data_IF_318274153154
#
_entry.id   IF_318274153154
#
_cell.length_a   1.000
_cell.length_b   1.000
_cell.length_c   1.000
_cell.angle_alpha   90.00
_cell.angle_beta   90.00
_cell.angle_gamma   90.00
#
_symmetry.space_group_name_H-M   'P 1'
#
loop_
_entity.id
_entity.type
_entity.pdbx_description
1 polymer ?
#
# COMPACT_ATOMS: atom_id res chain seq x y z
N UNK A 1 12.47 10.93 12.46
CA UNK A 1 11.99 10.48 13.68
C UNK A 1 12.82 10.74 14.89
N UNK A 2 14.24 11.51 14.34
CA UNK A 2 14.75 12.15 15.71
C UNK A 2 13.74 13.06 16.75
N UNK A 3 13.21 14.23 16.11
CA UNK A 3 12.79 15.21 16.55
C UNK A 3 11.38 14.69 17.34
N UNK A 4 10.68 13.73 17.08
CA UNK A 4 9.55 12.88 17.97
C UNK A 4 9.59 12.09 18.72
N UNK A 5 11.01 11.58 18.91
CA UNK A 5 11.47 10.64 19.73
C UNK A 5 12.32 11.54 20.50
N UNK A 6 13.23 12.34 20.42
CA UNK A 6 13.71 12.76 21.56
C UNK A 6 13.09 14.71 21.83
N UNK A 7 12.44 15.51 20.48
CA UNK A 7 12.11 16.12 21.34
C UNK A 7 10.41 16.55 21.62
N UNK A 8 9.90 15.82 20.74
CA UNK A 8 8.21 15.45 21.25
C UNK A 8 7.88 14.81 22.62
N UNK A 9 8.50 13.24 22.44
CA UNK A 9 8.37 12.30 23.66
C UNK A 9 9.09 11.88 24.37
N UNK A 10 10.63 13.59 24.49
CA UNK A 10 11.37 13.13 25.76
C UNK A 10 11.94 11.84 25.87
N UNK A 11 12.16 11.37 25.25
CA UNK A 11 13.02 9.98 25.16
C UNK A 11 12.55 8.99 26.24
N UNK A 12 11.37 8.72 26.29
CA UNK A 12 10.57 8.42 26.89
C UNK A 12 10.77 6.93 26.75
N UNK A 13 10.78 5.80 27.51
CA UNK A 13 10.62 4.13 26.88
C UNK A 13 9.63 3.94 26.20
N UNK A 14 8.54 4.59 25.95
CA UNK A 14 7.83 4.50 24.62
C UNK A 14 8.29 4.88 23.32
N UNK A 15 8.87 6.03 23.40
CA UNK A 15 9.57 6.53 22.42
C UNK A 15 10.33 6.17 21.81
N UNK A 16 11.42 5.22 22.28
CA UNK A 16 12.38 4.51 22.12
C UNK A 16 11.49 3.23 21.59
N UNK A 17 10.47 2.43 21.84
CA UNK A 17 10.11 1.42 21.34
C UNK A 17 9.64 1.80 20.34
N UNK A 18 8.87 3.44 20.03
CA UNK A 18 8.31 3.67 18.46
C UNK A 18 9.50 3.64 17.62
N UNK A 19 10.13 4.27 17.81
CA UNK A 19 11.87 3.97 17.27
C UNK A 19 12.09 2.71 17.05
N UNK A 20 12.47 1.95 17.50
CA UNK A 20 12.98 0.37 17.35
C UNK A 20 12.17 -0.03 16.28
N UNK A 21 10.65 -0.05 16.69
CA UNK A 21 9.21 -0.32 15.83
C UNK A 21 9.93 0.36 14.29
N UNK A 22 9.83 1.22 13.95
CA UNK A 22 10.42 2.22 13.06
C UNK A 22 11.26 1.48 12.70
N UNK A 23 12.30 1.55 12.71
CA UNK A 23 13.77 0.76 12.44
C UNK A 23 13.43 -0.81 11.87
N UNK A 24 12.85 -1.23 12.97
CA UNK A 24 12.44 -2.83 12.09
C UNK A 24 11.51 -2.88 11.08
N UNK A 25 10.65 -1.99 11.01
CA UNK A 25 9.58 -1.66 9.71
C UNK A 25 10.70 -1.31 8.80
N UNK A 26 11.64 -0.33 8.52
CA UNK A 26 12.39 0.19 7.65
C UNK A 26 13.01 -0.67 6.76
N UNK A 27 13.87 -1.42 8.07
CA UNK A 27 15.02 -2.83 7.83
C UNK A 27 14.08 -3.93 7.13
N UNK A 28 12.92 -3.97 7.78
CA UNK A 28 12.35 -5.35 7.36
C UNK A 28 12.90 -6.28 7.99
N UNK A 29 13.22 -6.41 8.75
CA UNK A 29 14.18 -7.61 9.69
C UNK A 29 13.37 -8.49 9.97
N UNK A 30 11.94 -8.35 10.44
CA UNK A 30 11.44 -9.76 11.29
C UNK A 30 9.95 -9.75 9.95
N UNK A 31 9.57 -10.92 10.23
CA UNK A 31 8.32 -11.20 9.32
C UNK A 31 7.39 -10.42 9.79
N UNK A 32 7.05 -9.86 10.41
CA UNK A 32 5.77 -8.97 10.75
C UNK A 32 6.32 -7.26 10.05
N UNK A 33 7.42 -7.13 10.14
CA UNK A 33 8.01 -6.10 9.24
C UNK A 33 7.78 -5.89 7.79
N UNK A 34 8.03 -7.41 7.23
CA UNK A 34 8.20 -7.92 5.59
C UNK A 34 6.65 -7.65 5.38
N UNK A 35 5.99 -8.60 6.36
CA UNK A 35 4.72 -8.54 5.95
C UNK A 35 3.88 -7.26 5.94
N UNK A 36 3.99 -6.44 7.32
CA UNK A 36 3.19 -5.03 6.99
C UNK A 36 3.66 -4.24 5.98
N UNK A 37 4.77 -4.12 5.59
CA UNK A 37 5.13 -3.54 4.07
C UNK A 37 4.52 -3.41 2.89
N UNK A 38 4.17 -5.29 2.95
CA UNK A 38 3.49 -6.07 1.72
C UNK A 38 1.79 -5.30 1.83
N UNK A 39 1.54 -5.70 2.85
CA UNK A 39 0.34 -4.71 2.95
C UNK A 39 0.12 -3.04 3.07
N UNK A 40 0.91 -2.10 3.10
CA UNK A 40 1.36 -0.58 2.98
C UNK A 40 1.25 -0.55 1.08
N UNK A 41 1.55 -1.69 0.18
CA UNK A 41 1.95 -1.65 -0.93
C UNK A 41 0.26 -1.88 -1.60
N UNK A 42 -0.01 -3.02 -0.80
CA UNK A 42 -1.78 -4.15 -1.37
C UNK A 42 -2.49 -2.03 -1.08
N UNK A 43 -2.26 -1.78 0.12
CA UNK A 43 -3.32 -0.55 0.50
C UNK A 43 -2.76 0.73 -0.28
N UNK A 44 -1.87 0.88 -1.57
CA UNK A 44 -1.60 1.99 -2.19
C UNK A 44 -2.32 1.21 -3.79
N UNK A 45 -2.65 0.31 -3.74
CA UNK A 45 -3.33 -0.06 -5.39
C UNK A 45 -4.39 0.31 -4.95
N UNK A 46 -5.27 -0.51 -3.44
CA UNK A 46 -6.45 -0.23 -3.25
C UNK A 46 -7.14 1.13 -3.24
N UNK A 47 -5.95 2.09 -2.81
CA UNK A 47 -6.65 3.57 -3.15
C UNK A 47 -6.70 4.02 -4.43
N UNK A 48 -5.52 3.65 -5.33
CA UNK A 48 -5.58 3.67 -6.85
C UNK A 48 -6.79 3.27 -7.35
N UNK A 49 -7.03 2.00 -6.99
CA UNK A 49 -8.10 1.60 -7.72
C UNK A 49 -9.69 2.15 -7.10
N UNK A 50 -9.86 2.76 -5.73
CA UNK A 50 -10.78 3.61 -5.38
C UNK A 50 -10.86 4.86 -6.43
N UNK A 51 -9.99 5.48 -6.08
CA UNK A 51 -10.02 6.82 -6.96
C UNK A 51 -10.37 6.53 -8.58
N UNK A 52 -9.89 5.62 -9.03
CA UNK A 52 -10.03 5.78 -10.39
C UNK A 52 -11.75 5.10 -10.72
N UNK A 53 -12.41 4.55 -9.47
CA UNK A 53 -13.80 4.53 -10.07
C UNK A 53 -14.66 5.52 -9.38
N UNK A 54 -14.14 6.07 -8.05
CA UNK A 54 -15.31 7.24 -7.59
C UNK A 54 -15.02 8.45 -7.64
N UNK A 55 -13.97 8.91 -8.26
CA UNK A 55 -13.26 10.12 -8.11
C UNK A 55 -13.01 10.77 -9.79
N UNK A 56 -13.67 9.78 -11.12
CA UNK A 56 -13.29 10.27 -11.92
C UNK A 56 -11.72 10.23 -12.58
N UNK A 57 -10.86 9.63 -11.81
CA UNK A 57 -9.54 9.66 -12.48
C UNK A 57 -9.29 8.40 -13.63
N UNK A 58 -8.67 8.83 -14.56
CA UNK A 58 -9.03 7.68 -15.92
C UNK A 58 -7.93 6.59 -15.30
N UNK A 59 -6.63 7.30 -15.16
CA UNK A 59 -5.97 5.67 -15.22
C UNK A 59 -4.72 6.23 -13.86
N UNK A 60 -4.74 5.75 -13.24
CA UNK A 60 -3.46 5.61 -11.73
C UNK A 60 -2.87 4.24 -11.79
N UNK A 61 -2.21 3.70 -13.32
CA UNK A 61 -1.56 3.20 -12.94
C UNK A 61 -0.13 2.81 -12.61
N UNK A 62 0.60 4.33 -12.86
CA UNK A 62 1.72 4.13 -12.22
C UNK A 62 1.96 3.65 -10.23
N UNK A 63 0.93 3.69 -9.82
CA UNK A 63 0.29 2.98 -8.51
C UNK A 63 0.41 1.22 -8.88
N UNK A 64 -0.02 0.89 -9.63
CA UNK A 64 -0.31 -0.64 -9.17
C UNK A 64 1.36 -0.82 -10.02
N UNK A 65 1.84 -0.19 -10.63
CA UNK A 65 3.53 -0.60 -11.40
C UNK A 65 4.38 -0.70 -10.33
N UNK A 66 4.55 0.22 -9.19
CA UNK A 66 5.50 0.83 -8.35
C UNK A 66 4.87 0.06 -6.98
N UNK A 67 3.34 -0.78 -6.82
CA UNK A 67 3.42 -1.66 -5.79
C UNK A 67 3.32 -2.76 -5.65
N UNK A 68 2.23 -3.78 -6.42
CA UNK A 68 1.56 -5.15 -6.88
C UNK A 68 2.75 -5.66 -6.97
N UNK A 69 3.66 -5.86 -8.40
CA UNK A 69 5.34 -6.37 -8.18
C UNK A 69 5.95 -6.65 -6.82
N UNK A 70 6.38 -5.83 -5.99
CA UNK A 70 7.18 -5.53 -5.14
C UNK A 70 6.08 -6.08 -3.46
N UNK A 71 5.27 -7.31 -4.32
CA UNK A 71 4.99 -7.89 -2.87
C UNK A 71 4.72 -9.15 -2.91
N UNK A 72 5.82 -9.42 -1.58
CA UNK A 72 6.86 -11.04 -1.59
C UNK A 72 5.26 -11.96 -1.26
N UNK A 73 4.70 -11.51 -0.03
CA UNK A 73 3.60 -13.01 0.75
C UNK A 73 2.75 -13.28 -0.02
N UNK A 74 2.41 -14.49 -0.01
CA UNK A 74 2.38 -15.17 -1.05
C UNK A 74 0.36 -14.75 -1.24
N UNK A 75 0.06 -14.75 -0.12
CA UNK A 75 -1.56 -14.49 0.31
C UNK A 75 -1.88 -12.96 -0.46
N UNK A 76 -1.00 -12.26 -0.26
CA UNK A 76 -1.35 -10.56 -0.38
C UNK A 76 -1.01 -10.31 -2.20
N UNK A 77 -0.19 -11.16 -2.68
CA UNK A 77 0.07 -11.37 -3.90
C UNK A 77 -1.45 -12.13 -4.61
N UNK A 78 -1.92 -12.85 -3.61
CA UNK A 78 -3.66 -13.38 -4.23
C UNK A 78 -4.16 -12.30 -4.30
N UNK A 79 -4.64 -11.55 -3.13
CA UNK A 79 -5.53 -10.12 -3.14
C UNK A 79 -5.08 -8.79 -4.33
N UNK A 80 -3.64 -9.17 -4.57
CA UNK A 80 -3.47 -7.84 -5.37
C UNK A 80 -3.83 -8.54 -6.90
N UNK A 81 -3.84 -9.60 -7.07
CA UNK A 81 -3.85 -10.16 -8.02
C UNK A 81 -5.83 -9.85 -8.53
N UNK A 82 -6.23 -10.21 -7.60
CA UNK A 82 -7.56 -10.42 -7.18
C UNK A 82 -8.69 -8.72 -7.72
N UNK A 83 -7.77 -7.52 -7.12
CA UNK A 83 -7.83 -6.24 -7.53
C UNK A 83 -7.30 -5.89 -8.84
N UNK A 84 -6.37 -6.61 -9.29
CA UNK A 84 -6.30 -6.02 -10.36
C UNK A 84 -6.77 -6.35 -12.10
N UNK A 85 -7.14 -8.19 -11.41
CA UNK A 85 -8.69 -8.26 -11.98
C UNK A 85 -9.93 -7.77 -12.00
N UNK A 86 -10.49 -6.98 -10.96
CA UNK A 86 -11.46 -6.30 -10.95
C UNK A 86 -11.96 -4.98 -11.38
N UNK A 87 -10.38 -4.52 -11.39
CA UNK A 87 -10.00 -3.08 -11.77
C UNK A 87 -10.70 -3.38 -13.27
N UNK A 88 -9.75 -4.38 -14.20
CA UNK A 88 -9.85 -4.68 -15.42
C UNK A 88 -11.32 -4.65 -15.90
N UNK A 89 -12.72 -5.68 -15.38
CA UNK A 89 -13.69 -5.08 -15.17
C UNK A 89 -14.44 -4.24 -15.02
N UNK A 90 -13.62 -3.16 -14.20
CA UNK A 90 -14.10 -2.09 -14.14
C UNK A 90 -13.91 -0.60 -14.93
N UNK A 91 -12.94 -1.16 -15.63
CA UNK A 91 -12.20 -0.48 -17.13
C UNK A 91 -13.48 -0.42 -18.04
N UNK A 92 -13.08 -1.96 -18.68
CA UNK A 92 -14.03 -2.80 -19.69
C UNK A 92 -15.61 -2.00 -19.87
N UNK A 93 -16.37 -2.12 -18.73
CA UNK A 93 -17.45 -1.44 -18.47
C UNK A 93 -17.86 -0.33 -18.75
N UNK A 94 -16.23 0.72 -18.50
CA UNK A 94 -16.47 2.33 -18.09
C UNK A 94 -16.51 2.66 -20.15
N UNK A 95 -15.40 1.84 -20.82
CA UNK A 95 -15.27 1.91 -22.08
C UNK A 95 -16.46 1.75 -22.95
N UNK A 96 -16.98 0.15 -22.84
CA UNK A 96 -18.36 0.22 -22.78
C UNK A 96 -19.70 0.80 -23.42
N UNK A 97 -19.27 1.79 -21.95
CA UNK A 97 -20.31 2.76 -22.21
C UNK A 97 -20.09 3.77 -22.60
N UNK A 98 -18.89 4.47 -22.73
CA UNK A 98 -18.40 5.67 -23.12
C UNK A 98 -18.46 5.41 -25.03
N UNK A 99 -19.12 4.05 -25.53
CA UNK A 99 -18.66 3.80 -27.05
C UNK A 99 -20.07 3.33 -27.39
N UNK A 100 -20.62 3.96 -26.27
CA UNK A 100 -22.51 4.30 -26.72
C UNK A 100 -23.11 5.03 -26.84
#
# INVERSE_FOLDING_TARGET
MHNFVHEMLHNSSAARRIEALWQEYEEGESKEAKFVKDLDRFEMACQASEYERNHGMQTLQPFFDSSLPLIRHPEVQGWGQALATERQHSQSKRDEASSS
#
